data_IF_119021592955
#
_entry.id   IF_119021592955
#
_cell.length_a   1.000
_cell.length_b   1.000
_cell.length_c   1.000
_cell.angle_alpha   90.00
_cell.angle_beta   90.00
_cell.angle_gamma   90.00
#
_symmetry.space_group_name_H-M   'P 1'
#
loop_
_entity.id
_entity.type
_entity.pdbx_description
1 polymer ?
#
# COMPACT_ATOMS: atom_id res chain seq x y z
N UNK A 1 -2.97 2.04 -10.36
CA UNK A 1 -2.62 2.59 -9.07
C UNK A 1 -3.97 1.99 -8.42
N UNK A 2 -4.05 0.95 -7.48
CA UNK A 2 -5.36 0.42 -6.83
C UNK A 2 -4.98 1.37 -5.37
N UNK A 3 -6.51 1.82 -4.94
CA UNK A 3 -6.96 2.39 -3.86
C UNK A 3 -7.74 1.32 -2.86
N UNK A 4 -6.75 1.21 -1.85
CA UNK A 4 -7.52 0.51 -0.56
C UNK A 4 -7.77 1.33 0.58
N UNK A 5 -9.57 1.60 0.59
CA UNK A 5 -9.67 2.52 2.04
C UNK A 5 -10.55 1.68 3.27
N UNK A 6 -10.00 2.00 4.11
CA UNK A 6 -10.47 0.99 5.46
C UNK A 6 -9.73 1.29 6.81
N UNK A 7 -10.12 0.60 7.36
CA UNK A 7 -9.01 0.09 8.89
C UNK A 7 -8.27 -0.93 9.17
N UNK A 8 -7.63 -0.66 9.58
CA UNK A 8 -6.16 -1.74 9.55
C UNK A 8 -6.39 -3.37 9.54
N UNK A 9 -7.16 -3.69 9.87
CA UNK A 9 -7.44 -5.46 9.84
C UNK A 9 -8.09 -5.87 8.78
N UNK A 10 -8.65 -4.79 7.59
CA UNK A 10 -9.56 -5.09 6.64
C UNK A 10 -8.70 -4.87 5.67
N UNK A 11 -7.93 -4.28 5.79
CA UNK A 11 -6.92 -3.64 4.17
C UNK A 11 -6.16 -4.47 4.25
N UNK A 12 -5.73 -5.19 5.11
CA UNK A 12 -4.72 -6.34 4.89
C UNK A 12 -5.14 -7.36 4.18
N UNK A 13 -6.34 -8.07 4.28
CA UNK A 13 -7.49 -8.98 3.92
C UNK A 13 -7.24 -8.62 2.38
N UNK A 14 -7.36 -6.92 2.16
CA UNK A 14 -8.24 -7.16 0.61
C UNK A 14 -6.68 -6.95 -0.08
N UNK A 15 -5.74 -6.36 0.36
CA UNK A 15 -4.31 -6.28 -0.46
C UNK A 15 -4.03 -7.95 -0.83
N UNK A 16 -4.26 -8.98 0.03
CA UNK A 16 -3.71 -10.32 0.04
C UNK A 16 -4.74 -10.55 -1.16
N UNK A 17 -5.90 -10.56 -1.19
CA UNK A 17 -6.96 -11.02 -2.17
C UNK A 17 -6.35 -10.44 -3.75
N UNK A 18 -6.24 -9.40 -3.61
CA UNK A 18 -5.60 -8.52 -4.63
C UNK A 18 -4.00 -9.48 -5.41
N UNK A 19 -3.23 -9.71 -4.26
CA UNK A 19 -1.99 -10.18 -4.41
C UNK A 19 -1.86 -11.64 -5.04
N UNK A 20 -2.94 -12.15 -4.26
CA UNK A 20 -3.10 -14.02 -4.69
C UNK A 20 -4.16 -13.54 -6.13
N UNK A 21 -4.86 -13.14 -6.45
CA UNK A 21 -5.29 -12.75 -7.97
C UNK A 21 -4.42 -12.72 -9.13
N UNK A 22 -3.81 -11.37 -8.29
CA UNK A 22 -3.15 -10.82 -9.92
C UNK A 22 -2.02 -10.73 -9.85
N UNK A 23 -0.80 -10.95 -8.78
CA UNK A 23 0.73 -10.77 -8.57
C UNK A 23 1.15 -12.52 -7.89
N UNK A 24 0.59 -13.21 -8.43
CA UNK A 24 1.26 -14.64 -7.84
C UNK A 24 2.34 -15.09 -8.26
N UNK A 25 3.43 -14.89 -7.91
CA UNK A 25 5.15 -15.06 -8.45
C UNK A 25 5.63 -13.77 -8.78
N UNK A 26 5.35 -12.75 -8.84
CA UNK A 26 5.46 -11.35 -9.08
C UNK A 26 6.75 -10.98 -7.87
N UNK A 27 7.92 -10.65 -7.72
CA UNK A 27 8.17 -9.74 -6.82
C UNK A 27 7.97 -8.17 -6.31
N UNK A 28 7.22 -8.70 -4.84
CA UNK A 28 6.64 -7.17 -4.59
C UNK A 28 7.08 -6.99 -3.69
N UNK A 29 7.34 -5.63 -2.99
CA UNK A 29 7.88 -4.85 -1.78
C UNK A 29 6.47 -3.95 -1.08
N UNK A 30 6.49 -4.46 0.07
CA UNK A 30 6.05 -3.83 1.07
C UNK A 30 6.40 -2.39 1.66
N UNK A 31 6.20 -1.16 1.72
CA UNK A 31 6.65 0.44 1.97
C UNK A 31 5.84 0.88 2.91
N UNK A 32 6.07 1.05 4.07
CA UNK A 32 5.54 1.53 5.36
C UNK A 32 6.01 2.21 6.55
N UNK A 33 5.35 2.90 6.89
CA UNK A 33 5.94 3.35 8.50
C UNK A 33 6.25 2.69 9.65
N UNK A 34 7.14 3.11 10.16
CA UNK A 34 7.40 2.19 11.57
C UNK A 34 6.68 1.71 12.05
N UNK A 35 6.22 0.34 12.79
CA UNK A 35 5.78 -0.31 13.01
C UNK A 35 4.04 -0.60 12.74
N UNK A 36 3.92 -0.01 11.30
CA UNK A 36 2.70 -0.06 10.34
C UNK A 36 2.52 -1.29 10.41
N UNK A 37 3.65 -1.98 9.51
CA UNK A 37 3.51 -2.89 8.62
C UNK A 37 3.30 -4.41 9.71
N UNK A 38 2.02 -4.98 9.25
CA UNK A 38 2.06 -6.23 10.09
C UNK A 38 3.21 -7.61 10.04
N UNK A 39 4.23 -7.18 10.67
CA UNK A 39 5.36 -8.32 10.43
C UNK A 39 5.48 -9.81 10.03
N UNK A 40 4.13 -10.48 10.93
CA UNK A 40 3.75 -11.79 11.48
C UNK A 40 3.22 -12.32 9.93
N UNK A 41 2.50 -11.42 9.43
CA UNK A 41 1.95 -11.99 8.03
C UNK A 41 3.26 -11.72 6.52
N UNK A 42 3.61 -10.34 6.69
CA UNK A 42 4.77 -10.45 5.46
C UNK A 42 5.30 -11.56 5.81
N UNK A 43 6.12 -12.20 6.85
CA UNK A 43 7.01 -13.17 7.02
C UNK A 43 6.82 -14.11 6.20
N UNK A 44 5.24 -14.72 6.97
CA UNK A 44 4.83 -15.89 6.11
C UNK A 44 4.72 -15.99 4.51
N UNK A 45 4.87 -14.82 3.92
CA UNK A 45 4.54 -14.87 2.55
C UNK A 45 5.82 -13.98 2.01
N UNK A 46 7.10 -14.35 2.39
CA UNK A 46 8.58 -14.42 2.18
C UNK A 46 8.72 -12.53 0.98
N UNK A 47 7.80 -11.86 1.67
CA UNK A 47 8.19 -10.45 0.84
C UNK A 47 8.86 -9.17 1.46
N UNK A 48 9.96 -8.50 1.17
CA UNK A 48 10.45 -7.78 1.60
C UNK A 48 9.65 -6.32 2.06
N UNK A 49 10.00 -6.06 3.24
CA UNK A 49 9.30 -5.21 3.96
C UNK A 49 9.94 -3.53 4.31
N UNK A 50 10.29 -2.32 4.03
CA UNK A 50 10.62 -1.41 4.10
C UNK A 50 9.94 -0.17 4.71
N UNK A 51 10.37 -0.02 6.68
CA UNK A 51 9.77 0.68 7.09
C UNK A 51 10.11 2.36 7.09
N UNK A 52 10.39 2.42 5.92
CA UNK A 52 11.77 3.40 5.43
C UNK A 52 10.74 5.32 5.69
N UNK A 53 9.53 5.22 5.61
CA UNK A 53 8.11 5.88 5.27
C UNK A 53 8.21 7.20 6.55
N UNK A 54 8.16 7.71 6.84
CA UNK A 54 7.65 8.95 7.91
C UNK A 54 6.25 9.79 7.58
N UNK A 55 5.79 9.96 8.07
CA UNK A 55 4.35 10.81 8.14
C UNK A 55 4.75 12.28 7.62
N UNK A 56 5.49 13.13 7.79
CA UNK A 56 5.82 14.40 7.69
C UNK A 56 6.32 14.55 6.44
N UNK A 57 7.54 13.61 5.93
CA UNK A 57 8.09 13.56 4.54
C UNK A 57 7.22 12.45 3.25
N UNK A 58 6.09 12.09 3.76
CA UNK A 58 6.08 10.96 2.96
C UNK A 58 6.04 10.89 1.71
N UNK A 59 6.20 11.95 0.59
CA UNK A 59 6.60 12.26 -0.60
C UNK A 59 7.60 12.26 -0.97
N UNK A 60 8.63 12.66 -0.09
CA UNK A 60 10.24 12.75 -0.50
C UNK A 60 10.73 11.23 -0.28
N UNK A 61 10.27 11.11 0.71
CA UNK A 61 10.70 9.49 1.30
C UNK A 61 10.25 8.17 -0.29
N UNK A 62 9.18 8.31 -0.23
CA UNK A 62 8.50 7.95 -1.52
C UNK A 62 9.05 7.59 -2.71
N UNK A 63 9.56 9.07 -3.40
CA UNK A 63 10.12 9.38 -4.48
C UNK A 63 11.55 8.86 -4.39
N UNK A 64 12.34 8.87 -3.49
CA UNK A 64 13.81 8.67 -2.80
C UNK A 64 13.62 7.15 -3.17
N UNK A 65 12.11 6.04 -2.64
CA UNK A 65 12.31 4.42 -3.02
C UNK A 65 12.54 4.08 -3.70
N UNK A 66 11.30 5.02 -4.30
CA UNK A 66 11.09 4.30 -5.98
C UNK A 66 12.12 4.83 -7.11
N UNK A 67 12.97 5.88 -6.85
CA UNK A 67 14.36 6.08 -7.60
C UNK A 67 15.46 5.09 -7.05
N UNK A 68 15.94 4.29 -6.20
CA UNK A 68 16.41 3.59 -5.36
C UNK A 68 16.12 2.27 -5.66
N UNK A 69 14.89 1.76 -5.84
CA UNK A 69 14.40 0.66 -6.45
C UNK A 69 13.84 0.23 -7.66
N UNK A 70 14.06 1.42 -8.40
CA UNK A 70 13.57 1.17 -9.93
C UNK A 70 13.82 -0.29 -10.19
N UNK A 71 13.02 -0.86 -11.05
CA UNK A 71 13.21 -1.94 -11.69
C UNK A 71 13.19 -3.32 -10.72
N UNK A 72 13.27 -3.30 -9.88
CA UNK A 72 13.34 -4.02 -8.21
C UNK A 72 12.14 -5.42 -8.47
N UNK A 73 11.18 -4.63 -8.92
CA UNK A 73 9.64 -4.77 -8.29
C UNK A 73 9.48 -4.57 -9.49
N UNK A 74 7.83 -5.94 -9.48
CA UNK A 74 7.01 -5.72 -10.40
C UNK A 74 5.43 -4.90 -9.72
N UNK A 75 5.54 -4.80 -8.48
CA UNK A 75 4.29 -4.20 -7.68
C UNK A 75 4.81 -3.93 -6.32
N UNK A 76 4.34 -2.77 -5.97
CA UNK A 76 5.08 -2.12 -4.62
C UNK A 76 3.66 -1.91 -4.20
N UNK A 77 3.79 -2.20 -2.93
CA UNK A 77 2.48 -2.04 -1.76
C UNK A 77 2.27 -0.43 -1.04
N UNK A 78 2.26 0.59 -1.02
CA UNK A 78 1.98 1.80 -0.02
C UNK A 78 1.61 1.48 1.01
N UNK A 79 1.97 0.50 2.46
CA UNK A 79 1.08 0.37 3.56
C UNK A 79 1.31 1.37 4.35
N UNK A 80 0.72 2.67 4.39
CA UNK A 80 1.08 3.39 4.76
C UNK A 80 -0.13 4.67 5.35
N UNK A 81 -1.21 4.27 5.38
CA UNK A 81 -2.79 4.80 5.88
C UNK A 81 -2.84 6.20 5.86
N UNK A 82 -2.37 6.83 4.22
CA UNK A 82 -2.26 8.11 3.83
C UNK A 82 -3.61 8.87 3.87
N UNK A 83 -3.57 10.51 4.05
CA UNK A 83 -4.65 10.99 4.78
C UNK A 83 -5.17 11.21 3.01
N UNK A 84 -6.51 11.53 3.06
CA UNK A 84 -7.08 11.40 1.28
C UNK A 84 -6.04 12.61 0.40
N UNK A 85 -5.99 13.80 0.80
CA UNK A 85 -5.26 14.57 0.22
C UNK A 85 -4.20 14.32 -0.45
N UNK A 86 -2.91 13.30 0.01
CA UNK A 86 -1.85 12.92 -0.45
C UNK A 86 -2.33 11.97 -1.55
N UNK A 87 -3.40 11.38 -1.87
CA UNK A 87 -3.60 10.51 -3.12
C UNK A 87 -3.07 10.89 -4.32
N UNK A 88 -3.75 12.26 -4.53
CA UNK A 88 -3.01 12.95 -6.23
C UNK A 88 -2.08 13.13 -6.30
N UNK A 89 -1.00 13.13 -5.08
CA UNK A 89 0.13 13.75 -5.26
C UNK A 89 1.10 12.37 -5.29
N UNK A 90 0.97 11.25 -4.56
CA UNK A 90 1.19 9.55 -4.83
C UNK A 90 1.19 9.66 -5.97
N UNK A 91 -0.16 9.43 -6.60
CA UNK A 91 -0.33 9.18 -8.33
C UNK A 91 0.78 9.98 -9.35
N UNK A 92 0.89 11.09 -8.63
CA UNK A 92 1.60 11.60 -10.08
C UNK A 92 3.12 11.55 -9.66
N UNK A 93 3.41 11.09 -8.45
CA UNK A 93 5.05 10.37 -8.36
C UNK A 93 4.99 9.17 -9.11
N UNK A 94 3.92 8.37 -8.95
CA UNK A 94 4.07 6.92 -9.44
C UNK A 94 4.13 6.83 -10.49
N UNK A 95 3.60 8.10 -11.20
CA UNK A 95 3.16 7.82 -13.05
C UNK A 95 3.80 7.31 -13.66
N UNK A 96 5.34 8.11 -13.51
CA UNK A 96 6.46 7.65 -14.85
C UNK A 96 6.64 6.19 -14.11
N UNK A 97 6.53 5.41 -13.24
CA UNK A 97 7.07 3.79 -12.94
C UNK A 97 6.02 2.63 -13.48
N UNK A 98 6.83 1.67 -14.02
CA UNK A 98 5.93 0.30 -14.74
C UNK A 98 5.29 -0.12 -13.84
N UNK A 99 5.94 0.01 -12.36
CA UNK A 99 5.05 -1.24 -11.46
C UNK A 99 3.62 -0.63 -10.89
N UNK A 100 3.16 -1.92 -10.37
CA UNK A 100 1.49 -2.18 -10.03
C UNK A 100 2.17 -1.39 -8.63
N UNK A 101 0.87 -0.48 -8.10
CA UNK A 101 1.05 0.34 -6.99
C UNK A 101 -0.18 0.05 -6.30
N UNK A 102 -0.50 -0.59 -5.10
CA UNK A 102 -1.45 -0.61 -4.07
C UNK A 102 -0.96 0.48 -3.03
N UNK A 103 -1.79 1.18 -2.82
CA UNK A 103 -2.42 2.17 -1.82
C UNK A 103 -2.79 2.22 -0.87
N UNK A 104 -2.39 2.03 0.61
CA UNK A 104 -3.78 2.19 1.99
C UNK A 104 -3.93 3.65 1.97
N UNK A 105 -4.89 4.08 2.37
CA UNK A 105 -5.83 4.68 2.63
C UNK A 105 -6.63 5.12 3.62
N UNK A 106 -6.34 5.43 5.23
CA UNK A 106 -7.25 5.96 6.43
C UNK A 106 -8.38 6.02 6.13
N UNK A 107 -9.59 5.39 6.09
CA UNK A 107 -11.14 6.11 5.92
C UNK A 107 -11.54 5.29 7.46
N UNK A 108 -12.47 6.50 8.25
CA UNK A 108 -13.20 5.85 9.35
C UNK A 108 -14.61 5.87 8.93
N UNK A 109 -15.10 5.86 7.78
CA UNK A 109 -16.62 5.44 7.39
C UNK A 109 -16.97 4.24 6.37
N UNK A 110 -16.15 3.27 7.32
CA UNK A 110 -16.71 1.85 7.22
C UNK A 110 -17.82 1.21 8.54
N UNK A 111 -18.68 2.48 9.15
CA UNK A 111 -19.57 2.48 9.58
C UNK A 111 -20.53 2.75 8.91
N UNK A 112 -20.89 1.90 7.90
CA UNK A 112 -22.15 1.48 7.82
C UNK A 112 -21.94 0.21 6.28
N UNK A 113 -22.07 -0.99 7.00
CA UNK A 113 -22.93 -1.83 6.26
C UNK A 113 -24.17 -1.66 5.87
N UNK A 114 -24.58 -0.69 4.97
CA UNK A 114 -25.88 -0.31 4.60
C UNK A 114 -25.90 -1.83 4.04
N UNK A 115 -26.89 -2.57 5.04
CA UNK A 115 -28.44 -4.08 4.85
C UNK A 115 -29.23 -3.02 4.06
N UNK A 116 -29.18 -2.90 3.00
CA UNK A 116 -31.01 -2.35 2.60
C UNK A 116 -31.39 -4.00 2.59
N UNK A 117 -32.16 -3.73 3.81
CA UNK A 117 -33.17 -4.84 4.11
C UNK A 117 -34.28 -4.22 3.16
N UNK A 118 -35.21 -5.00 2.45
CA UNK A 118 -36.40 -4.85 2.06
C UNK A 118 -37.42 -3.99 1.97
#
# INVERSE_FOLDING_TARGET
>A
MIIIKGNNPRKIDKIWELVKKDHTGKKIAIIGYPGATPHNFIRAKQMPAYETMTKQNTLDNLTRFLRETKDRFEAIIFYIDCESHLIESIKEVTKSYEEQFILTVYDEKVYKQVVNGE
#
